data_IF_185668817981
#
_entry.id   IF_185668817981
#
_cell.length_a   1.000
_cell.length_b   1.000
_cell.length_c   1.000
_cell.angle_alpha   90.00
_cell.angle_beta   90.00
_cell.angle_gamma   90.00
#
_symmetry.space_group_name_H-M   'P 1'
#
loop_
_entity.id
_entity.type
_entity.pdbx_description
1 polymer ?
#
# COMPACT_ATOMS: atom_id res chain seq x y z
N UNK A 1 6.19 -49.82 8.16
CA UNK A 1 6.26 -48.61 8.40
C UNK A 1 7.32 -47.20 8.33
N UNK A 2 7.27 -46.79 7.41
CA UNK A 2 8.88 -45.68 6.95
C UNK A 2 8.56 -44.70 8.23
N UNK A 3 9.60 -44.81 8.58
CA UNK A 3 9.92 -43.21 9.84
C UNK A 3 10.22 -42.46 8.60
N UNK A 4 8.92 -41.54 8.50
CA UNK A 4 9.56 -40.20 7.98
C UNK A 4 10.18 -39.43 8.41
N UNK A 5 11.09 -39.64 7.83
CA UNK A 5 12.66 -38.41 8.17
C UNK A 5 12.16 -37.45 8.23
N UNK A 6 11.97 -36.62 9.45
CA UNK A 6 11.60 -35.26 9.45
C UNK A 6 12.72 -34.49 9.17
N UNK A 7 12.81 -33.97 8.59
CA UNK A 7 14.14 -32.76 8.15
C UNK A 7 14.60 -31.63 8.71
N UNK A 8 15.65 -32.04 9.50
CA UNK A 8 16.07 -31.39 10.78
C UNK A 8 16.31 -30.20 10.38
N UNK A 9 16.22 -28.80 10.61
CA UNK A 9 17.02 -27.43 10.11
C UNK A 9 18.38 -28.42 10.55
N UNK A 10 19.73 -27.33 10.49
CA UNK A 10 20.98 -27.60 10.50
C UNK A 10 20.87 -26.97 12.31
N UNK A 11 20.77 -26.40 12.90
CA UNK A 11 20.85 -25.84 14.17
C UNK A 11 19.29 -25.73 14.84
N UNK A 12 18.46 -27.15 14.99
CA UNK A 12 17.57 -28.03 15.48
C UNK A 12 18.39 -28.50 16.90
N UNK A 13 18.40 -28.74 17.75
CA UNK A 13 18.46 -28.72 19.15
C UNK A 13 17.58 -30.07 19.25
N UNK A 14 18.15 -31.33 19.90
CA UNK A 14 17.20 -32.47 20.44
C UNK A 14 16.49 -31.74 21.62
N UNK A 15 15.22 -32.12 21.77
CA UNK A 15 14.40 -31.92 22.93
C UNK A 15 14.23 -33.19 23.90
N UNK A 16 14.96 -33.63 24.47
CA UNK A 16 14.68 -34.74 25.84
C UNK A 16 13.83 -34.51 26.72
N UNK A 17 12.65 -35.23 26.46
CA UNK A 17 11.50 -35.18 27.34
C UNK A 17 11.28 -34.61 29.14
N UNK A 18 12.72 -34.77 29.47
CA UNK A 18 12.63 -33.92 30.70
C UNK A 18 12.84 -32.62 30.55
N UNK A 19 13.05 -32.39 29.76
CA UNK A 19 13.48 -31.15 29.35
C UNK A 19 12.17 -30.35 28.36
N UNK A 20 11.55 -30.92 27.83
CA UNK A 20 10.11 -31.06 27.62
C UNK A 20 8.81 -31.07 28.39
N UNK A 21 8.89 -31.45 29.97
CA UNK A 21 8.43 -31.60 30.57
C UNK A 21 8.72 -29.80 31.84
N UNK A 22 9.87 -29.84 31.80
CA UNK A 22 10.38 -28.58 32.54
C UNK A 22 9.76 -27.37 31.54
N UNK A 23 10.12 -27.22 30.49
CA UNK A 23 9.24 -26.17 29.84
C UNK A 23 7.62 -26.05 29.84
N UNK A 24 7.19 -27.48 29.57
CA UNK A 24 5.82 -26.57 30.23
C UNK A 24 5.13 -26.28 31.66
N UNK A 25 5.90 -26.10 32.57
CA UNK A 25 5.65 -25.33 33.94
C UNK A 25 6.29 -24.83 34.59
N UNK A 26 5.62 -24.27 35.78
CA UNK A 26 6.04 -23.11 36.42
C UNK A 26 6.04 -21.55 35.96
N UNK A 27 4.80 -21.67 34.50
CA UNK A 27 4.59 -20.07 34.25
C UNK A 27 3.30 -19.74 35.10
N UNK A 28 2.97 -18.11 35.06
CA UNK A 28 1.79 -17.39 35.40
C UNK A 28 1.58 -17.36 34.38
N UNK A 29 -0.02 -17.27 34.58
CA UNK A 29 -0.61 -16.73 33.80
C UNK A 29 -0.82 -15.35 33.07
N UNK A 30 -1.22 -14.94 31.85
CA UNK A 30 -0.56 -13.88 31.49
C UNK A 30 -2.16 -13.46 30.41
N UNK A 31 -3.06 -13.44 31.11
CA UNK A 31 -4.21 -13.08 30.11
C UNK A 31 -3.94 -11.42 29.27
N UNK A 32 -4.90 -11.07 28.46
CA UNK A 32 -4.44 -9.93 27.95
C UNK A 32 -5.75 -9.14 28.89
N UNK A 33 -5.65 -7.50 29.95
CA UNK A 33 -6.59 -7.50 30.22
C UNK A 33 -6.70 -5.99 29.65
N UNK A 34 -8.08 -5.55 29.22
CA UNK A 34 -8.22 -3.99 29.21
C UNK A 34 -8.49 -4.17 27.68
N UNK A 35 -8.30 -5.45 26.75
CA UNK A 35 -8.66 -5.51 25.19
C UNK A 35 -10.05 -4.62 24.57
N UNK A 36 -9.69 -4.01 24.26
CA UNK A 36 -11.04 -2.75 23.37
C UNK A 36 -11.03 -3.94 21.83
N UNK A 37 -12.40 -3.60 21.62
CA UNK A 37 -13.03 -4.04 20.08
C UNK A 37 -11.83 -2.75 18.61
N UNK A 38 -11.35 -3.83 17.64
CA UNK A 38 -10.88 -3.07 17.12
C UNK A 38 -11.26 -1.43 16.14
N UNK A 39 -10.76 -0.52 16.04
CA UNK A 39 -10.94 0.74 15.92
C UNK A 39 -12.38 0.53 14.73
N UNK A 40 -11.95 -0.07 13.48
CA UNK A 40 -13.04 0.16 12.46
C UNK A 40 -13.83 -1.12 12.59
N UNK A 41 -14.72 -1.24 13.76
CA UNK A 41 -15.33 -2.13 14.17
C UNK A 41 -16.76 -2.36 13.17
N UNK A 42 -17.53 -0.89 13.63
CA UNK A 42 -18.44 -0.81 13.09
C UNK A 42 -19.03 -0.68 11.35
N UNK A 43 -17.72 -0.18 10.94
CA UNK A 43 -17.79 -0.02 9.45
C UNK A 43 -17.49 -1.42 8.76
N UNK A 44 -16.68 -2.34 9.33
CA UNK A 44 -16.31 -4.07 8.81
C UNK A 44 -17.48 -4.57 9.05
N UNK A 45 -18.34 -4.15 10.24
CA UNK A 45 -20.11 -5.27 10.41
C UNK A 45 -20.61 -4.63 8.78
N UNK A 46 -21.01 -3.05 8.68
CA UNK A 46 -21.70 -2.98 7.76
C UNK A 46 -21.09 -3.50 6.22
N UNK A 47 -19.40 -3.43 6.17
CA UNK A 47 -18.96 -3.98 4.74
C UNK A 47 -18.76 -5.45 5.20
N UNK A 48 -19.47 -6.35 6.12
CA UNK A 48 -19.44 -7.77 6.05
C UNK A 48 -21.29 -8.00 5.77
N UNK A 49 -22.16 -7.36 6.12
CA UNK A 49 -23.60 -7.19 5.62
C UNK A 49 -23.84 -6.97 4.11
N UNK A 50 -22.72 -5.63 3.38
CA UNK A 50 -23.25 -5.54 2.31
C UNK A 50 -22.53 -6.79 1.64
N UNK A 51 -21.47 -7.63 1.35
CA UNK A 51 -21.04 -8.35 0.98
C UNK A 51 -21.94 -9.70 1.31
N UNK A 52 -22.39 -9.86 2.27
CA UNK A 52 -23.27 -11.17 2.42
C UNK A 52 -24.75 -10.91 1.55
N UNK A 53 -25.06 -9.54 1.65
CA UNK A 53 -26.40 -9.32 0.58
C UNK A 53 -26.42 -9.61 -0.86
N UNK A 54 -24.82 -9.49 -1.19
CA UNK A 54 -24.33 -9.62 -2.44
C UNK A 54 -24.41 -11.05 -3.08
N UNK A 55 -23.83 -11.94 -2.23
CA UNK A 55 -23.69 -13.41 -2.47
C UNK A 55 -24.92 -14.01 -1.63
N UNK A 56 -25.85 -14.37 -1.84
CA UNK A 56 -27.06 -14.94 -1.17
C UNK A 56 -26.70 -16.75 -1.10
N UNK A 57 -26.75 -17.25 -0.54
CA UNK A 57 -26.40 -18.86 -0.62
C UNK A 57 -25.38 -19.63 -0.62
N UNK A 58 -24.53 -18.56 -0.85
CA UNK A 58 -23.25 -19.49 -1.01
C UNK A 58 -21.91 -19.34 -0.13
N UNK A 59 -21.05 -19.91 0.18
CA UNK A 59 -19.89 -19.99 1.37
C UNK A 59 -19.10 -18.92 0.74
N UNK A 60 -18.79 -17.61 1.43
CA UNK A 60 -17.49 -16.85 0.80
C UNK A 60 -16.57 -17.11 2.04
N UNK A 61 -14.99 -17.41 1.11
CA UNK A 61 -13.97 -17.63 1.86
C UNK A 61 -12.51 -16.74 1.16
N UNK A 62 -11.84 -15.51 2.68
CA UNK A 62 -11.56 -14.43 2.45
C UNK A 62 -10.00 -15.32 2.88
N UNK A 63 -9.28 -15.54 2.68
CA UNK A 63 -8.20 -15.79 2.74
C UNK A 63 -7.14 -14.58 3.08
N UNK A 64 -6.23 -14.50 4.62
CA UNK A 64 -5.41 -13.46 4.82
C UNK A 64 -4.06 -13.66 3.96
N UNK A 65 -4.05 -15.21 3.61
CA UNK A 65 -2.41 -15.49 2.95
C UNK A 65 -1.59 -16.12 3.86
N UNK A 66 -0.56 -16.55 2.84
CA UNK A 66 0.74 -17.53 3.63
C UNK A 66 2.09 -16.49 3.66
N UNK A 67 2.89 -16.74 4.48
CA UNK A 67 3.82 -16.04 4.53
C UNK A 67 4.97 -16.59 3.15
N UNK A 68 5.07 -15.32 2.55
CA UNK A 68 6.23 -15.58 1.49
C UNK A 68 8.08 -15.38 2.19
N UNK A 69 7.91 -16.59 1.82
CA UNK A 69 9.81 -16.91 1.83
C UNK A 69 10.48 -15.87 1.25
N UNK A 70 11.73 -15.37 2.00
CA UNK A 70 12.53 -14.60 1.32
C UNK A 70 13.75 -15.52 0.78
N UNK A 71 14.35 -15.83 1.84
CA UNK A 71 15.69 -17.64 1.81
C UNK A 71 15.00 -17.96 2.45
N UNK A 72 15.04 -19.73 2.16
CA UNK A 72 15.19 -20.74 3.14
C UNK A 72 14.36 -20.80 3.96
N UNK A 73 14.48 -20.03 5.59
CA UNK A 73 13.52 -20.44 6.34
C UNK A 73 13.52 -18.93 6.76
N UNK A 74 13.82 -18.00 6.37
CA UNK A 74 13.36 -16.63 6.28
C UNK A 74 12.19 -15.89 5.78
N UNK A 75 11.05 -15.29 6.37
CA UNK A 75 10.14 -14.40 5.49
C UNK A 75 10.30 -13.43 5.27
N UNK A 76 9.55 -12.25 4.13
CA UNK A 76 9.50 -10.93 4.23
C UNK A 76 8.70 -10.61 5.33
N UNK A 77 8.26 -9.70 5.49
CA UNK A 77 7.37 -8.90 6.68
C UNK A 77 5.95 -9.44 6.31
N UNK A 78 5.25 -10.00 6.82
CA UNK A 78 4.07 -10.16 6.88
C UNK A 78 3.01 -8.95 6.88
N UNK A 79 1.95 -9.48 5.23
CA UNK A 79 1.26 -8.28 5.18
C UNK A 79 -0.03 -9.32 4.83
N UNK A 80 -1.19 -9.08 5.51
CA UNK A 80 -2.53 -10.04 4.87
C UNK A 80 -2.96 -9.53 3.72
N UNK A 81 -3.82 -10.06 3.08
CA UNK A 81 -4.40 -9.75 1.39
C UNK A 81 -5.44 -8.91 2.20
N UNK A 82 -5.72 -7.87 1.34
CA UNK A 82 -6.58 -6.65 2.02
C UNK A 82 -7.94 -6.82 1.63
N UNK A 83 -8.77 -7.63 1.13
CA UNK A 83 -9.81 -7.55 1.64
C UNK A 83 -10.27 -8.72 3.10
N UNK A 84 -8.88 -9.25 3.19
CA UNK A 84 -9.17 -10.36 4.74
C UNK A 84 -9.29 -9.12 5.83
N UNK A 85 -8.30 -7.98 5.40
CA UNK A 85 -8.28 -7.10 6.76
C UNK A 85 -9.29 -6.18 6.61
N UNK A 86 -9.36 -5.64 5.22
CA UNK A 86 -10.93 -5.20 5.19
C UNK A 86 -12.28 -5.11 5.90
N UNK A 87 -12.62 -6.53 5.76
CA UNK A 87 -13.66 -7.61 6.57
C UNK A 87 -13.44 -7.66 8.01
N UNK A 88 -12.56 -8.44 8.58
CA UNK A 88 -12.09 -7.89 9.56
C UNK A 88 -11.54 -6.99 10.23
N UNK A 89 -10.86 -5.74 9.94
CA UNK A 89 -10.11 -5.20 10.92
C UNK A 89 -9.25 -5.44 11.55
N UNK A 90 -8.06 -6.72 11.04
CA UNK A 90 -7.31 -6.68 11.79
C UNK A 90 -5.88 -5.83 11.30
N UNK A 91 -5.21 -5.30 12.35
CA UNK A 91 -3.90 -4.02 12.28
C UNK A 91 -2.63 -4.86 12.20
N UNK A 92 -1.74 -4.14 11.78
CA UNK A 92 -0.39 -4.21 11.80
C UNK A 92 -0.22 -6.08 12.47
N UNK A 93 0.90 -5.76 14.11
CA UNK A 93 1.36 -6.76 14.17
C UNK A 93 0.29 -7.99 14.61
N UNK A 94 -1.24 -7.24 15.05
CA UNK A 94 -2.16 -8.59 14.91
C UNK A 94 -2.77 -9.80 13.93
N UNK A 95 -2.34 -9.35 12.84
CA UNK A 95 -2.21 -9.67 11.45
C UNK A 95 -1.39 -11.25 11.77
N UNK A 96 -2.40 -12.53 11.55
CA UNK A 96 -1.41 -13.58 11.42
C UNK A 96 -2.00 -14.42 10.10
N UNK A 97 -0.62 -15.10 9.47
CA UNK A 97 -0.55 -15.93 8.14
C UNK A 97 -1.39 -16.70 8.65
N UNK A 98 -1.96 -17.62 7.30
CA UNK A 98 -2.79 -18.68 7.46
C UNK A 98 -4.46 -18.40 8.01
N UNK A 99 -4.92 -17.30 8.16
CA UNK A 99 -5.81 -16.85 8.77
C UNK A 99 -6.85 -17.00 7.92
N UNK A 100 -8.02 -17.32 7.94
CA UNK A 100 -9.05 -17.32 7.04
C UNK A 100 -10.69 -16.87 7.90
N UNK A 101 -10.86 -15.40 6.82
CA UNK A 101 -12.54 -15.28 7.39
C UNK A 101 -13.55 -16.09 6.16
N UNK A 102 -14.63 -16.73 7.27
CA UNK A 102 -15.71 -17.51 6.08
C UNK A 102 -16.62 -16.96 6.71
N UNK A 103 -17.53 -16.66 5.53
CA UNK A 103 -19.36 -16.36 5.61
C UNK A 103 -19.78 -17.65 5.62
N UNK A 104 -20.68 -18.03 6.14
CA UNK A 104 -21.53 -19.26 5.80
C UNK A 104 -22.48 -19.32 5.70
N UNK A 105 -23.50 -19.62 4.56
CA UNK A 105 -24.93 -19.20 4.53
C UNK A 105 -25.63 -19.77 5.08
N UNK A 106 -26.72 -18.57 5.85
CA UNK A 106 -27.59 -19.42 6.84
C UNK A 106 -29.33 -19.41 6.71
N UNK A 107 -29.50 -19.26 5.46
CA UNK A 107 -30.76 -19.09 4.94
C UNK A 107 -31.44 -17.72 4.86
N UNK A 108 -30.73 -16.69 5.80
CA UNK A 108 -31.21 -15.41 5.91
C UNK A 108 -30.22 -14.70 5.93
N UNK A 109 -28.55 -14.76 5.43
CA UNK A 109 -27.59 -14.30 5.16
C UNK A 109 -26.89 -14.88 5.54
N UNK A 110 -25.71 -14.74 6.38
CA UNK A 110 -24.17 -15.61 6.79
C UNK A 110 -24.42 -15.54 8.19
N UNK A 111 -23.46 -16.54 8.64
CA UNK A 111 -23.14 -16.55 10.04
C UNK A 111 -21.37 -16.48 9.43
N UNK A 112 -20.71 -15.62 10.21
CA UNK A 112 -19.50 -14.68 10.30
C UNK A 112 -18.22 -15.42 11.04
N UNK A 113 -17.38 -16.25 10.49
CA UNK A 113 -16.34 -17.18 11.20
C UNK A 113 -14.37 -16.35 10.97
N UNK A 114 -14.03 -16.17 12.28
CA UNK A 114 -13.04 -16.32 11.85
C UNK A 114 -12.29 -17.46 12.02
N UNK A 115 -11.24 -18.16 11.27
CA UNK A 115 -10.74 -19.08 11.76
C UNK A 115 -9.14 -18.89 11.70
N UNK A 116 -8.33 -19.07 13.12
CA UNK A 116 -7.13 -17.93 13.16
C UNK A 116 -6.29 -19.42 13.77
N UNK A 117 -4.99 -19.39 14.25
CA UNK A 117 -3.70 -20.24 15.16
C UNK A 117 -4.23 -19.62 16.31
N UNK A 118 -4.78 -20.17 17.45
CA UNK A 118 -4.76 -19.07 18.55
C UNK A 118 -3.61 -19.37 19.16
N UNK A 119 -3.77 -18.92 20.28
CA UNK A 119 -2.32 -18.62 20.92
C UNK A 119 -2.08 -20.15 21.68
N UNK A 120 -0.53 -20.73 21.72
CA UNK A 120 -0.28 -21.60 22.63
C UNK A 120 0.19 -21.74 23.73
N UNK A 121 -0.99 -22.61 23.87
CA UNK A 121 -1.11 -22.26 25.70
C UNK A 121 0.94 -23.09 26.14
N UNK A 122 1.01 -22.52 27.03
CA UNK A 122 2.84 -22.81 27.68
C UNK A 122 2.79 -23.99 28.21
N UNK A 123 2.02 -24.67 28.60
CA UNK A 123 1.82 -26.29 28.73
C UNK A 123 1.63 -27.53 27.56
N UNK A 124 1.73 -26.60 26.66
CA UNK A 124 1.88 -27.65 25.31
C UNK A 124 3.22 -27.47 24.42
N UNK A 125 3.73 -28.69 23.98
CA UNK A 125 4.69 -28.43 23.33
C UNK A 125 4.95 -27.34 22.12
N UNK A 126 3.58 -27.03 21.17
CA UNK A 126 3.20 -26.18 20.40
C UNK A 126 4.27 -24.64 20.82
N UNK A 127 4.14 -24.87 22.25
CA UNK A 127 4.78 -23.36 23.21
C UNK A 127 5.76 -23.21 22.44
N UNK A 128 6.75 -23.92 22.76
CA UNK A 128 8.31 -24.30 22.06
C UNK A 128 9.03 -25.11 20.59
N UNK A 129 8.07 -25.76 20.49
CA UNK A 129 8.40 -26.29 19.34
C UNK A 129 7.91 -25.84 17.65
N UNK A 130 7.00 -25.21 17.58
CA UNK A 130 6.42 -24.45 16.80
C UNK A 130 6.84 -23.26 16.61
N UNK A 131 7.91 -23.10 15.13
CA UNK A 131 8.61 -22.22 15.18
C UNK A 131 7.88 -21.17 14.37
N UNK A 132 6.49 -21.48 13.48
CA UNK A 132 5.91 -20.88 12.78
C UNK A 132 4.81 -20.12 14.02
N UNK A 133 4.25 -20.76 14.83
CA UNK A 133 3.11 -20.15 15.58
C UNK A 133 3.30 -20.33 16.97
N UNK A 134 4.91 -20.96 17.61
CA UNK A 134 4.97 -20.83 19.16
C UNK A 134 5.34 -19.89 19.79
N UNK A 135 4.61 -19.35 20.55
CA UNK A 135 4.77 -18.31 21.34
C UNK A 135 5.92 -17.92 22.08
N UNK A 136 6.70 -18.96 22.17
CA UNK A 136 8.44 -18.53 22.49
C UNK A 136 9.27 -18.10 21.28
N UNK A 137 8.46 -18.55 19.93
CA UNK A 137 9.58 -18.42 18.55
C UNK A 137 8.81 -16.61 17.68
N UNK A 138 7.86 -16.82 18.30
CA UNK A 138 6.95 -15.29 16.92
C UNK A 138 6.49 -14.71 18.41
N UNK A 139 6.63 -14.61 19.47
CA UNK A 139 5.20 -13.87 20.13
C UNK A 139 4.28 -14.44 20.65
N UNK A 140 3.12 -13.79 21.32
CA UNK A 140 2.10 -13.85 22.01
C UNK A 140 1.06 -14.07 20.71
N UNK A 141 0.25 -14.90 20.44
CA UNK A 141 -1.01 -14.39 19.68
C UNK A 141 -2.30 -14.19 20.98
N UNK A 142 -3.65 -14.19 20.54
CA UNK A 142 -4.57 -14.04 20.88
C UNK A 142 -5.04 -15.46 20.98
N UNK A 143 -6.52 -15.63 22.18
CA UNK A 143 -6.44 -16.67 22.30
C UNK A 143 -7.63 -16.49 21.59
N UNK A 144 -9.09 -17.44 21.39
CA UNK A 144 -10.01 -17.72 20.10
C UNK A 144 -10.82 -16.66 21.11
N UNK A 145 -11.10 -16.52 22.34
CA UNK A 145 -12.01 -15.26 23.06
C UNK A 145 -11.60 -14.21 23.04
N UNK A 146 -10.17 -14.10 23.22
CA UNK A 146 -9.62 -12.51 22.63
C UNK A 146 -9.44 -12.15 21.47
N UNK A 147 -9.39 -12.99 20.87
CA UNK A 147 -9.73 -12.46 18.84
C UNK A 147 -11.07 -12.50 18.78
N UNK A 148 -12.37 -12.98 19.70
CA UNK A 148 -13.56 -12.76 19.35
C UNK A 148 -14.26 -11.36 20.13
N UNK A 149 -13.20 -11.15 21.59
CA UNK A 149 -13.59 -9.58 21.77
C UNK A 149 -13.23 -9.00 21.27
N UNK A 150 -11.97 -9.19 20.40
CA UNK A 150 -11.26 -8.07 20.05
C UNK A 150 -11.70 -7.77 17.97
N UNK A 151 -12.47 -8.64 17.21
CA UNK A 151 -13.01 -8.51 16.24
C UNK A 151 -14.34 -8.69 16.15
N UNK A 152 -15.04 -9.23 16.95
CA UNK A 152 -16.40 -9.20 17.11
C UNK A 152 -16.78 -10.30 16.25
N UNK A 153 -16.51 -11.58 16.11
CA UNK A 153 -16.46 -12.26 15.22
C UNK A 153 -16.71 -13.38 15.76
N UNK A 154 -17.59 -14.65 15.61
CA UNK A 154 -17.35 -16.23 16.52
C UNK A 154 -15.61 -16.36 16.13
N UNK A 155 -14.97 -17.29 16.38
CA UNK A 155 -13.59 -17.46 16.34
C UNK A 155 -13.40 -18.68 16.41
N UNK A 156 -12.74 -19.68 15.78
CA UNK A 156 -12.30 -21.02 15.23
C UNK A 156 -11.09 -21.45 14.84
N UNK A 157 -10.90 -23.00 15.09
CA UNK A 157 -9.12 -22.85 15.13
C UNK A 157 -9.51 -23.31 13.78
N UNK A 158 -8.03 -22.61 12.76
CA UNK A 158 -8.03 -23.21 11.31
C UNK A 158 -7.85 -24.86 10.75
N UNK A 159 -7.45 -25.32 11.94
CA UNK A 159 -7.47 -26.45 11.47
C UNK A 159 -8.90 -27.32 11.51
N UNK A 160 -10.05 -26.59 11.84
CA UNK A 160 -11.04 -27.43 11.60
C UNK A 160 -11.72 -26.70 10.12
N UNK A 161 -11.11 -25.97 9.80
CA UNK A 161 -11.49 -24.94 8.72
C UNK A 161 -11.68 -26.29 7.62
N UNK A 162 -10.50 -27.07 7.52
CA UNK A 162 -11.19 -28.40 6.57
C UNK A 162 -11.94 -29.23 6.30
N UNK A 163 -12.84 -29.38 7.38
CA UNK A 163 -13.82 -29.93 7.44
C UNK A 163 -15.12 -29.41 7.91
N UNK A 164 -15.12 -28.05 7.65
CA UNK A 164 -16.10 -27.07 7.08
C UNK A 164 -16.52 -27.20 5.38
N UNK A 165 -15.25 -27.15 4.69
CA UNK A 165 -15.09 -27.00 3.69
C UNK A 165 -15.49 -28.06 2.76
N UNK A 166 -15.17 -29.17 3.52
CA UNK A 166 -15.81 -30.74 3.11
C UNK A 166 -17.12 -30.80 3.12
N UNK A 167 -18.35 -29.95 3.58
CA UNK A 167 -19.37 -30.24 3.77
C UNK A 167 -20.86 -30.48 2.63
N UNK A 168 -20.20 -30.23 1.36
CA UNK A 168 -20.49 -30.28 0.27
C UNK A 168 -21.15 -28.27 0.06
N UNK A 169 -20.90 -27.29 0.58
CA UNK A 169 -21.61 -26.26 0.45
C UNK A 169 -20.93 -25.02 -0.42
N UNK A 170 -21.79 -24.84 -1.56
CA UNK A 170 -21.14 -24.11 -2.61
C UNK A 170 -20.78 -22.79 -1.91
N UNK A 171 -18.93 -23.14 -2.89
CA UNK A 171 -17.90 -22.35 -2.32
C UNK A 171 -17.12 -21.55 -3.21
N UNK A 172 -17.33 -20.27 -2.83
CA UNK A 172 -16.43 -18.99 -3.59
C UNK A 172 -15.63 -18.32 -2.56
N UNK A 173 -14.07 -18.05 -3.44
CA UNK A 173 -13.21 -17.98 -2.64
C UNK A 173 -11.99 -16.99 -3.46
N UNK A 174 -11.28 -16.23 -2.86
CA UNK A 174 -10.00 -15.39 -3.35
C UNK A 174 -8.96 -16.54 -3.23
N UNK A 175 -8.42 -16.55 -4.60
CA UNK A 175 -7.60 -17.56 -4.91
C UNK A 175 -6.28 -17.16 -4.77
N UNK A 176 -5.55 -17.63 -4.96
CA UNK A 176 -3.63 -17.71 -4.91
C UNK A 176 -3.04 -16.75 -3.94
N UNK A 177 -4.00 -16.63 -2.75
CA UNK A 177 -3.27 -15.97 -1.36
C UNK A 177 -3.07 -17.19 -0.34
N UNK A 178 -3.40 -18.47 -0.28
CA UNK A 178 -3.29 -19.39 0.68
C UNK A 178 -3.64 -20.54 -0.04
N UNK A 179 -1.93 -21.56 -0.27
CA UNK A 179 -2.00 -22.52 -0.68
C UNK A 179 -3.09 -23.60 -0.25
N UNK A 180 -2.92 -23.87 1.08
CA UNK A 180 -4.05 -24.96 1.59
C UNK A 180 -5.57 -24.43 0.98
N UNK A 181 -5.81 -23.40 1.29
CA UNK A 181 -7.10 -22.58 0.25
C UNK A 181 -7.44 -23.45 -0.88
N UNK A 182 -6.33 -23.05 -1.99
CA UNK A 182 -6.35 -23.09 -2.71
C UNK A 182 -6.72 -24.75 -3.05
N UNK A 183 -5.89 -25.77 -2.28
CA UNK A 183 -6.09 -26.79 -1.95
C UNK A 183 -7.83 -27.88 -2.10
N UNK A 184 -8.12 -26.69 -1.08
CA UNK A 184 -9.52 -27.55 -0.42
C UNK A 184 -11.06 -26.79 -1.23
N UNK A 185 -10.67 -25.85 -1.86
CA UNK A 185 -11.60 -24.69 -2.40
C UNK A 185 -11.32 -25.02 -4.34
N UNK A 186 -12.35 -26.03 -5.12
CA UNK A 186 -12.12 -25.81 -6.36
C UNK A 186 -12.58 -24.10 -6.85
N UNK A 187 -12.06 -24.01 -7.91
CA UNK A 187 -12.21 -22.52 -8.52
C UNK A 187 -13.97 -22.78 -9.06
N UNK A 188 -14.27 -21.47 -8.86
CA UNK A 188 -15.43 -21.33 -9.25
C UNK A 188 -15.63 -20.21 -9.82
N UNK A 189 -16.82 -20.31 -11.33
CA UNK A 189 -16.90 -19.23 -11.88
C UNK A 189 -17.16 -17.26 -11.77
N UNK A 190 -17.69 -17.39 -10.15
CA UNK A 190 -18.01 -16.61 -9.36
C UNK A 190 -17.14 -16.26 -8.81
N UNK A 191 -15.60 -16.46 -8.80
CA UNK A 191 -14.49 -16.31 -7.92
C UNK A 191 -13.82 -15.10 -8.26
N UNK A 192 -14.44 -14.70 -9.70
CA UNK A 192 -13.83 -13.22 -10.41
C UNK A 192 -15.09 -12.70 -9.90
N UNK A 193 -16.26 -12.27 -9.39
CA UNK A 193 -17.11 -11.47 -8.96
C UNK A 193 -16.92 -11.00 -7.89
N UNK A 194 -16.46 -12.09 -6.86
CA UNK A 194 -16.42 -11.93 -5.37
C UNK A 194 -15.41 -10.89 -5.65
N UNK A 195 -14.13 -11.41 -6.10
CA UNK A 195 -13.04 -9.89 -6.28
C UNK A 195 -13.36 -8.60 -7.01
N UNK A 196 -13.81 -8.90 -7.71
CA UNK A 196 -14.38 -7.70 -8.57
C UNK A 196 -15.53 -7.11 -7.13
N UNK A 197 -16.29 -7.43 -6.75
CA UNK A 197 -17.45 -6.96 -5.45
C UNK A 197 -16.08 -6.36 -4.34
N UNK A 198 -15.27 -7.38 -3.93
CA UNK A 198 -14.22 -6.79 -2.63
C UNK A 198 -13.43 -5.58 -3.28
N UNK A 199 -12.97 -5.53 -4.73
CA UNK A 199 -12.39 -4.26 -5.14
C UNK A 199 -13.26 -3.55 -5.23
N UNK A 200 -14.71 -3.15 -5.89
CA UNK A 200 -15.20 -2.18 -5.86
C UNK A 200 -15.27 -1.50 -5.07
N UNK A 201 -15.98 -2.56 -3.62
CA UNK A 201 -16.43 -2.22 -2.16
C UNK A 201 -15.13 -1.23 -1.44
N UNK A 202 -14.39 -0.58 -2.06
CA UNK A 202 -13.34 -0.06 -1.59
C UNK A 202 -13.18 1.39 -2.02
N UNK A 203 -13.81 1.36 -3.71
CA UNK A 203 -13.93 2.84 -4.49
C UNK A 203 -14.00 3.94 -3.59
N UNK A 204 -15.05 3.57 -2.55
CA UNK A 204 -15.68 5.17 -1.57
C UNK A 204 -15.20 4.60 -0.80
N UNK A 205 -14.33 5.53 0.49
CA UNK A 205 -13.98 5.64 1.42
C UNK A 205 -15.07 6.28 2.69
N UNK A 206 -15.16 5.58 3.56
CA UNK A 206 -15.81 5.74 4.74
C UNK A 206 -14.86 6.89 5.68
N UNK A 207 -15.57 7.69 6.76
CA UNK A 207 -14.72 8.31 7.57
C UNK A 207 -13.67 7.82 8.12
N UNK A 208 -13.41 6.85 8.59
CA UNK A 208 -12.39 6.06 9.19
C UNK A 208 -11.32 5.78 8.18
N UNK A 209 -11.85 5.11 7.11
CA UNK A 209 -10.68 5.04 5.64
C UNK A 209 -10.16 6.18 5.84
N UNK A 210 -10.57 7.73 4.98
CA UNK A 210 -10.08 8.81 5.07
C UNK A 210 -9.03 9.47 6.28
N UNK A 211 -9.62 9.26 7.52
CA UNK A 211 -9.22 9.71 8.62
C UNK A 211 -7.63 8.77 8.41
N UNK A 212 -7.86 7.32 8.72
CA UNK A 212 -6.26 6.88 7.98
C UNK A 212 -5.55 6.66 7.20
N UNK A 213 -6.16 7.55 6.08
CA UNK A 213 -5.20 8.12 4.94
C UNK A 213 -4.51 9.48 5.34
N UNK A 214 -5.39 10.42 5.95
CA UNK A 214 -4.81 11.66 6.47
C UNK A 214 -3.56 11.40 7.51
N UNK A 215 -4.09 10.63 8.17
CA UNK A 215 -2.85 9.90 9.43
C UNK A 215 -1.49 9.68 8.55
N UNK A 216 -1.83 8.88 7.55
CA UNK A 216 -0.68 8.00 6.81
C UNK A 216 0.16 9.27 5.74
N UNK A 217 -0.70 10.01 4.92
CA UNK A 217 0.27 11.72 4.83
C UNK A 217 1.16 12.35 5.90
N UNK A 218 0.57 12.57 6.77
CA UNK A 218 0.71 13.22 7.94
C UNK A 218 2.19 12.59 8.95
N UNK A 219 2.48 11.12 8.88
CA UNK A 219 3.66 10.34 9.06
C UNK A 219 4.57 10.58 7.87
N UNK A 220 4.16 10.76 6.47
CA UNK A 220 4.59 10.95 5.34
C UNK A 220 5.40 12.54 5.39
N UNK A 221 5.29 12.81 5.92
CA UNK A 221 5.40 14.56 5.87
C UNK A 221 6.54 14.45 7.09
N UNK A 222 6.74 13.80 8.38
CA UNK A 222 7.78 13.25 9.01
C UNK A 222 8.72 12.75 8.48
N UNK A 223 8.44 11.56 7.56
CA UNK A 223 9.89 10.92 6.55
C UNK A 223 10.01 12.16 5.29
N UNK A 224 9.34 12.60 4.93
CA UNK A 224 10.26 13.73 4.18
C UNK A 224 10.75 15.02 4.99
N UNK A 225 10.66 15.44 5.93
CA UNK A 225 11.38 16.02 6.77
C UNK A 225 13.16 15.36 7.18
N UNK A 226 12.77 14.02 7.39
CA UNK A 226 14.40 13.53 7.75
C UNK A 226 14.82 13.30 6.46
N UNK A 227 13.94 13.22 5.16
CA UNK A 227 14.65 13.12 3.83
C UNK A 227 15.94 14.77 3.72
N UNK A 228 14.95 15.48 3.66
CA UNK A 228 15.60 16.85 3.76
C UNK A 228 16.85 16.47 4.66
N UNK A 229 16.85 16.39 6.06
CA UNK A 229 17.55 16.39 7.14
C UNK A 229 18.95 15.66 6.38
N UNK A 230 19.03 15.14 5.78
CA UNK A 230 19.58 13.42 5.49
C UNK A 230 20.51 14.07 4.08
N UNK A 231 19.91 14.79 3.63
CA UNK A 231 20.78 15.75 1.84
C UNK A 231 21.83 15.99 2.03
N UNK A 232 22.65 16.42 3.19
CA UNK A 232 24.13 16.62 3.31
C UNK A 232 24.72 15.40 3.67
N UNK A 233 24.45 14.27 4.42
CA UNK A 233 24.72 13.03 4.28
C UNK A 233 25.13 12.19 2.96
N UNK A 234 23.54 12.45 2.47
CA UNK A 234 23.12 11.73 1.04
C UNK A 234 24.78 12.07 -0.17
N UNK A 235 25.04 13.40 0.14
CA UNK A 235 26.29 14.28 -1.13
C UNK A 235 27.54 13.60 -0.38
N UNK A 236 27.44 13.27 0.94
CA UNK A 236 28.81 12.69 1.12
C UNK A 236 28.83 11.38 0.73
N UNK A 237 27.62 10.51 0.62
CA UNK A 237 28.16 9.34 0.20
C UNK A 237 27.87 8.65 -1.05
N UNK A 238 28.88 7.55 -1.81
CA UNK A 238 28.61 6.56 -3.12
C UNK A 238 27.10 6.46 -3.39
N UNK A 239 26.23 5.99 -2.03
CA UNK A 239 25.13 5.60 -2.30
C UNK A 239 24.15 6.92 -1.91
N UNK A 240 24.21 7.84 -2.13
CA UNK A 240 23.64 9.12 -1.46
C UNK A 240 21.73 8.26 -1.90
N UNK A 241 21.48 8.09 -2.63
CA UNK A 241 20.09 7.74 -2.77
C UNK A 241 19.20 6.65 -2.15
N UNK A 242 20.47 5.69 -1.14
CA UNK A 242 19.99 5.00 -0.38
C UNK A 242 20.26 5.43 1.52
N UNK A 243 21.03 6.67 1.43
CA UNK A 243 20.88 7.25 2.55
C UNK A 243 19.41 8.09 3.33
N UNK A 244 18.91 8.73 1.65
CA UNK A 244 17.66 8.69 1.73
C UNK A 244 16.19 8.71 1.94
N UNK A 245 16.95 7.61 1.51
CA UNK A 245 15.77 6.04 1.34
C UNK A 245 15.76 5.39 2.22
N UNK A 246 16.89 5.41 3.45
CA UNK A 246 16.99 5.04 5.04
C UNK A 246 16.25 6.12 5.98
N UNK A 247 16.60 7.27 5.44
CA UNK A 247 16.11 8.72 6.31
C UNK A 247 14.81 8.42 6.50
N UNK A 248 14.17 7.86 5.35
CA UNK A 248 12.35 7.91 5.33
C UNK A 248 11.93 6.37 6.11
N UNK A 249 12.64 5.09 5.73
CA UNK A 249 11.74 4.39 6.08
C UNK A 249 12.01 4.17 7.86
N UNK A 250 13.14 5.01 8.43
CA UNK A 250 13.09 5.05 9.70
C UNK A 250 11.78 5.61 10.05
N UNK A 251 10.93 6.87 9.43
CA UNK A 251 9.69 7.62 10.25
C UNK A 251 8.88 6.19 9.77
N UNK A 252 9.01 5.77 8.69
CA UNK A 252 7.74 4.63 8.46
C UNK A 252 7.45 3.73 9.75
N UNK A 253 8.78 3.35 9.82
CA UNK A 253 8.49 2.58 10.89
C UNK A 253 8.61 2.54 12.61
N UNK A 254 8.71 4.26 12.81
CA UNK A 254 8.35 4.52 14.02
C UNK A 254 6.93 5.37 14.04
N UNK A 255 7.06 5.59 13.22
CA UNK A 255 5.12 6.49 13.15
C UNK A 255 4.08 5.40 12.13
N UNK A 256 4.16 4.49 11.60
CA UNK A 256 3.17 3.16 10.90
C UNK A 256 4.05 1.99 11.02
N UNK A 257 3.05 1.53 10.32
CA UNK A 257 3.59 -0.44 10.49
C UNK A 257 4.84 -0.46 9.51
N UNK A 258 4.76 0.48 8.25
CA UNK A 258 5.95 0.14 7.17
C UNK A 258 5.84 1.26 6.32
N UNK A 259 6.67 1.07 5.27
CA UNK A 259 6.62 1.86 3.72
C UNK A 259 5.18 0.70 3.25
N UNK A 260 4.66 1.94 2.15
CA UNK A 260 3.17 1.62 1.63
C UNK A 260 3.91 0.49 0.35
N UNK A 261 5.05 0.87 -0.20
CA UNK A 261 5.31 0.44 -1.66
C UNK A 261 6.69 0.91 -1.46
N UNK A 262 8.11 0.46 -2.50
CA UNK A 262 9.48 0.62 -2.37
C UNK A 262 9.46 1.60 -2.74
N UNK A 263 10.18 2.45 -1.71
CA UNK A 263 10.77 4.10 -1.84
C UNK A 263 11.62 4.24 -2.96
N UNK A 264 11.55 5.17 -3.47
CA UNK A 264 12.36 5.71 -4.81
C UNK A 264 12.87 6.66 -4.31
N UNK A 265 14.33 6.81 -4.82
CA UNK A 265 14.87 8.19 -4.45
C UNK A 265 15.89 8.38 -5.47
N UNK A 266 15.85 9.21 -6.21
CA UNK A 266 16.33 9.55 -7.81
C UNK A 266 17.13 10.39 -7.76
N UNK A 267 18.90 10.42 -8.06
CA UNK A 267 19.06 11.66 -8.03
C UNK A 267 19.51 12.19 -9.46
N UNK A 268 19.26 13.03 -9.85
CA UNK A 268 19.43 13.61 -11.22
C UNK A 268 18.94 12.68 -12.27
N UNK A 269 19.85 12.31 -13.69
CA UNK A 269 19.03 11.53 -14.37
C UNK A 269 18.72 10.36 -13.70
N UNK A 270 18.46 9.95 -12.72
CA UNK A 270 18.18 8.45 -12.25
C UNK A 270 16.53 9.19 -11.86
N UNK A 271 15.82 9.85 -12.02
CA UNK A 271 14.76 10.90 -11.73
C UNK A 271 14.25 10.77 -13.07
N UNK A 272 14.44 10.22 -14.25
CA UNK A 272 14.07 10.39 -15.34
C UNK A 272 13.44 8.52 -16.08
N UNK A 273 13.43 7.84 -14.57
CA UNK A 273 13.51 6.23 -14.86
C UNK A 273 12.19 5.97 -13.88
N UNK A 274 11.04 5.90 -14.06
CA UNK A 274 9.94 6.06 -13.43
C UNK A 274 9.80 5.25 -12.12
N UNK A 275 10.23 3.85 -11.69
CA UNK A 275 10.12 3.14 -10.92
C UNK A 275 11.80 2.62 -10.87
N UNK A 276 12.89 4.01 -10.49
CA UNK A 276 13.99 3.74 -9.77
C UNK A 276 14.04 3.42 -7.91
N UNK A 277 13.84 2.28 -8.26
CA UNK A 277 13.86 1.65 -6.70
C UNK A 277 15.35 0.58 -6.40
N UNK A 278 16.40 0.65 -6.79
CA UNK A 278 17.33 0.53 -6.88
C UNK A 278 18.19 1.68 -5.81
N UNK A 279 17.97 2.60 -6.04
CA UNK A 279 18.42 3.54 -4.80
C UNK A 279 20.25 3.41 -4.72
N UNK A 280 20.60 3.32 -5.89
CA UNK A 280 22.53 3.07 -5.75
C UNK A 280 22.83 4.32 -6.36
N UNK A 281 22.72 5.16 -6.34
CA UNK A 281 23.39 5.92 -6.70
C UNK A 281 23.93 7.48 -6.26
N UNK A 282 24.81 8.30 -6.18
CA UNK A 282 25.29 9.47 -5.62
C UNK A 282 23.97 10.61 -5.67
N UNK A 283 24.12 11.14 -4.83
CA UNK A 283 23.75 12.21 -4.96
C UNK A 283 24.43 14.16 -5.34
N UNK A 284 24.33 14.19 -6.22
CA UNK A 284 25.03 15.58 -6.12
C UNK A 284 24.60 17.08 -6.05
N UNK A 285 25.34 17.95 -5.51
CA UNK A 285 24.72 19.01 -5.83
C UNK A 285 24.59 19.76 -6.70
N UNK A 286 23.30 20.67 -7.00
CA UNK A 286 22.74 21.61 -8.09
C UNK A 286 21.66 20.48 -8.83
N UNK A 287 21.91 19.35 -8.69
CA UNK A 287 21.02 18.02 -9.28
C UNK A 287 19.73 17.98 -8.89
N UNK A 288 18.47 17.31 -9.25
CA UNK A 288 17.12 17.68 -8.55
C UNK A 288 17.37 15.91 -7.93
N UNK A 289 16.25 15.65 -6.61
CA UNK A 289 16.34 14.27 -5.99
C UNK A 289 14.55 14.29 -5.96
N UNK A 290 14.00 13.10 -6.74
CA UNK A 290 13.11 13.15 -6.60
C UNK A 290 12.77 11.61 -5.66
N UNK A 291 12.10 12.29 -4.59
CA UNK A 291 11.68 10.94 -3.84
C UNK A 291 10.22 10.59 -3.84
N UNK A 292 9.71 9.30 -3.72
CA UNK A 292 8.21 9.23 -3.77
C UNK A 292 8.10 7.74 -2.42
N UNK A 293 7.73 8.32 -1.81
CA UNK A 293 7.25 7.64 -0.81
C UNK A 293 6.07 7.77 0.56
N UNK A 294 5.46 6.56 0.36
CA UNK A 294 4.71 6.30 1.65
C UNK A 294 4.57 5.82 2.37
N UNK A 295 4.14 6.34 4.09
CA UNK A 295 4.09 5.04 4.77
C UNK A 295 2.67 4.73 5.27
N UNK A 296 2.33 3.48 5.05
CA UNK A 296 1.54 2.20 5.95
C UNK A 296 0.81 2.91 6.99
N UNK A 297 -0.14 2.98 7.48
CA UNK A 297 -0.75 2.67 8.97
C UNK A 297 -0.72 1.38 9.51
N UNK A 298 -0.97 1.37 10.85
CA UNK A 298 -0.95 -0.11 11.02
C UNK A 298 -2.43 -0.51 10.14
N UNK A 299 -3.22 0.13 10.36
CA UNK A 299 -4.49 -0.22 9.73
C UNK A 299 -4.30 -0.82 8.14
N UNK A 300 -2.84 -0.58 7.61
CA UNK A 300 -2.55 -0.79 6.26
C UNK A 300 -3.06 0.37 5.30
N UNK A 301 -3.65 1.66 5.56
CA UNK A 301 -4.06 2.73 4.20
C UNK A 301 -2.24 3.44 4.41
N UNK A 302 -2.29 3.46 3.07
CA UNK A 302 -0.91 4.16 2.80
C UNK A 302 -1.10 5.89 1.70
N UNK A 303 -0.39 6.51 2.45
CA UNK A 303 -0.09 7.65 1.35
C UNK A 303 0.56 7.10 0.13
N UNK A 304 1.09 8.20 -0.94
CA UNK A 304 1.47 8.08 -1.94
C UNK A 304 1.85 9.63 -2.43
N UNK A 305 3.01 10.01 -2.17
CA UNK A 305 3.88 11.18 -2.24
C UNK A 305 5.07 11.32 -2.72
N UNK A 306 4.96 11.93 -4.03
CA UNK A 306 6.33 12.31 -4.56
C UNK A 306 6.57 13.87 -4.22
N UNK A 307 7.47 14.17 -4.31
CA UNK A 307 8.20 15.38 -4.00
C UNK A 307 9.40 15.49 -5.11
N UNK A 308 9.71 15.82 -5.58
CA UNK A 308 11.10 16.67 -6.36
C UNK A 308 11.97 18.22 -5.68
N UNK A 309 12.87 17.03 -5.37
CA UNK A 309 13.70 18.56 -4.42
C UNK A 309 15.25 18.94 -5.13
N UNK A 310 15.35 20.39 -4.68
CA UNK A 310 16.73 20.52 -5.23
C UNK A 310 17.78 20.43 -3.97
N UNK A 311 18.96 19.45 -4.99
CA UNK A 311 19.64 19.14 -3.61
C UNK A 311 20.29 20.14 -2.36
N UNK A 312 21.03 21.21 -3.17
CA UNK A 312 21.58 22.27 -2.76
C UNK A 312 20.33 23.50 -2.06
N UNK A 313 19.30 22.96 -2.09
CA UNK A 313 18.12 23.64 -1.49
C UNK A 313 17.48 24.52 -2.24
N UNK A 314 18.12 24.95 -3.82
CA UNK A 314 17.56 25.83 -4.46
C UNK A 314 17.54 25.58 -5.89
N UNK A 315 16.49 25.54 -6.68
CA UNK A 315 16.12 25.34 -8.34
C UNK A 315 17.00 26.79 -9.08
N UNK A 316 17.80 25.57 -10.16
CA UNK A 316 18.34 26.11 -10.79
C UNK A 316 17.38 26.67 -12.05
N UNK A 317 17.11 28.62 -13.18
CA UNK A 317 16.31 28.15 -14.10
C UNK A 317 15.84 27.36 -14.77
N UNK A 318 16.55 26.66 -15.38
CA UNK A 318 15.90 25.73 -16.09
C UNK A 318 15.20 24.34 -15.06
N UNK A 319 16.06 23.83 -13.52
CA UNK A 319 14.78 23.27 -12.93
C UNK A 319 13.43 23.96 -12.58
N UNK A 320 13.47 25.22 -12.38
CA UNK A 320 12.56 25.82 -11.74
C UNK A 320 11.11 25.65 -13.10
N UNK A 321 11.56 26.64 -14.38
CA UNK A 321 10.51 25.92 -15.82
C UNK A 321 10.05 24.86 -15.71
N UNK A 322 10.62 24.03 -15.48
CA UNK A 322 10.25 22.50 -15.83
C UNK A 322 9.27 22.03 -14.40
N UNK A 323 9.57 22.47 -13.46
CA UNK A 323 8.80 22.40 -11.95
C UNK A 323 7.78 23.17 -12.20
N UNK A 324 7.98 24.02 -12.50
CA UNK A 324 6.93 24.90 -12.68
C UNK A 324 5.62 24.47 -13.13
N UNK A 325 5.68 24.08 -14.59
CA UNK A 325 5.21 23.25 -15.42
C UNK A 325 4.59 21.96 -15.33
N UNK A 326 5.38 21.28 -14.60
CA UNK A 326 4.55 20.26 -13.85
C UNK A 326 3.56 20.29 -12.46
N UNK A 327 3.75 21.69 -12.14
CA UNK A 327 3.28 22.07 -10.66
C UNK A 327 1.64 22.76 -11.58
N UNK A 328 1.87 23.45 -12.54
CA UNK A 328 0.73 23.98 -13.35
C UNK A 328 -0.19 22.46 -13.82
N UNK A 329 0.94 21.60 -14.41
CA UNK A 329 -0.01 20.53 -14.66
C UNK A 329 -0.53 19.61 -13.08
N UNK A 330 -0.05 19.72 -12.19
CA UNK A 330 -1.12 19.47 -11.06
C UNK A 330 -2.10 19.52 -10.60
N UNK A 331 -2.15 21.37 -10.66
CA UNK A 331 -3.32 22.37 -10.25
C UNK A 331 -4.47 21.90 -11.19
N UNK A 332 -3.96 22.09 -12.41
CA UNK A 332 -5.29 21.66 -13.71
C UNK A 332 -5.54 19.53 -13.42
N UNK A 333 -5.02 19.01 -12.88
CA UNK A 333 -5.79 17.69 -12.12
C UNK A 333 -6.71 17.78 -11.05
N UNK A 334 -5.92 18.71 -10.40
CA UNK A 334 -7.02 18.71 -8.76
C UNK A 334 -7.98 19.73 -9.34
N UNK A 335 -8.23 20.56 -10.16
CA UNK A 335 -9.35 21.48 -10.87
C UNK A 335 -10.61 20.15 -11.44
N UNK A 336 -10.05 19.10 -11.75
CA UNK A 336 -10.55 17.93 -12.55
C UNK A 336 -11.32 17.19 -11.48
N UNK A 337 -10.54 17.18 -10.42
CA UNK A 337 -11.49 16.08 -9.47
C UNK A 337 -12.46 16.89 -8.60
N UNK A 338 -13.95 16.44 -8.90
CA UNK A 338 -14.97 16.68 -8.83
C UNK A 338 -15.57 15.85 -8.63
N UNK A 339 -17.15 15.89 -8.10
CA UNK A 339 -18.64 14.76 -8.42
C UNK A 339 -18.88 14.95 -9.39
N UNK A 340 -19.12 14.06 -10.43
CA UNK A 340 -19.55 14.03 -11.47
C UNK A 340 -18.60 14.18 -12.85
N UNK A 341 -17.08 14.53 -12.62
CA UNK A 341 -16.51 13.95 -13.38
C UNK A 341 -15.80 13.04 -13.82
N UNK A 342 -15.43 12.95 -15.13
CA UNK A 342 -14.38 11.14 -15.25
C UNK A 342 -13.40 10.90 -14.77
N UNK A 343 -13.32 10.00 -14.09
CA UNK A 343 -11.78 9.71 -13.47
C UNK A 343 -10.81 9.94 -14.50
N UNK A 344 -10.97 9.34 -15.72
CA UNK A 344 -10.10 9.91 -16.72
C UNK A 344 -10.11 11.32 -16.93
N UNK A 345 -10.43 12.09 -16.54
CA UNK A 345 -10.35 13.69 -17.01
C UNK A 345 -9.28 14.42 -16.23
N UNK A 346 -8.95 13.67 -15.03
CA UNK A 346 -8.25 14.21 -14.26
C UNK A 346 -6.68 14.15 -15.15
N UNK A 347 -6.31 13.15 -15.44
CA UNK A 347 -5.26 12.61 -16.56
C UNK A 347 -5.46 13.82 -17.49
N UNK A 348 -6.62 14.15 -18.25
CA UNK A 348 -6.52 15.09 -19.79
C UNK A 348 -6.36 16.36 -19.36
N UNK A 349 -6.76 16.88 -17.87
CA UNK A 349 -6.48 17.92 -17.42
C UNK A 349 -5.19 18.40 -17.28
N UNK A 350 -3.98 17.29 -16.91
CA UNK A 350 -2.81 17.90 -16.41
C UNK A 350 -2.24 18.05 -17.93
N UNK A 351 -2.30 16.43 -18.55
CA UNK A 351 -1.32 16.18 -19.86
C UNK A 351 -1.87 17.45 -20.31
N UNK A 352 -2.86 18.16 -21.14
CA UNK A 352 -3.11 18.78 -21.49
C UNK A 352 -2.10 20.03 -21.27
N UNK A 353 -1.91 20.55 -20.17
CA UNK A 353 -0.74 21.65 -20.07
C UNK A 353 0.59 21.04 -19.80
N UNK A 354 0.88 20.08 -19.72
CA UNK A 354 2.15 19.30 -20.37
C UNK A 354 2.58 20.10 -21.26
N UNK A 355 1.59 19.10 -22.46
CA UNK A 355 1.67 19.35 -24.17
C UNK A 355 2.04 20.78 -24.21
N UNK A 356 0.86 21.38 -23.76
CA UNK A 356 1.15 22.99 -24.15
C UNK A 356 2.64 23.58 -23.76
N UNK A 357 2.53 23.10 -22.62
CA UNK A 357 4.47 23.28 -22.61
C UNK A 357 5.35 23.13 -23.41
N UNK A 358 5.10 21.59 -23.47
CA UNK A 358 5.93 21.65 -24.43
C UNK A 358 6.03 21.83 -26.20
N UNK A 359 4.80 22.09 -26.11
CA UNK A 359 4.94 23.13 -27.98
C UNK A 359 5.57 24.43 -27.89
N UNK A 360 5.39 25.11 -26.37
CA UNK A 360 5.51 26.51 -26.10
C UNK A 360 7.32 26.62 -26.01
N UNK A 361 7.58 25.24 -25.50
CA UNK A 361 9.21 24.87 -25.61
C UNK A 361 9.99 24.66 -27.25
N UNK A 362 8.84 24.26 -27.84
CA UNK A 362 8.87 24.28 -29.39
C UNK A 362 9.64 22.72 -29.54
N UNK A 363 9.46 21.92 -28.72
CA UNK A 363 9.90 20.28 -28.75
C UNK A 363 8.70 19.92 -29.19
N UNK A 364 7.30 19.62 -29.12
CA UNK A 364 6.51 18.98 -29.26
C UNK A 364 6.25 19.46 -31.07
N UNK A 365 6.55 18.35 -31.95
CA UNK A 365 6.55 19.14 -33.72
C UNK A 365 5.09 18.98 -34.29
N UNK A 366 3.88 19.13 -33.30
CA UNK A 366 2.82 18.97 -33.78
C UNK A 366 1.90 19.84 -32.84
N UNK A 367 0.46 20.26 -33.06
CA UNK A 367 -0.39 21.20 -32.22
C UNK A 367 -0.97 20.34 -30.94
N UNK A 368 -0.58 20.93 -30.06
CA UNK A 368 -1.50 20.41 -28.94
C UNK A 368 -2.81 19.42 -29.08
N UNK A 369 -3.56 20.17 -29.83
CA UNK A 369 -4.44 19.45 -30.23
C UNK A 369 -4.26 17.91 -30.69
N UNK A 370 -3.45 17.57 -31.94
CA UNK A 370 -3.05 16.46 -32.36
C UNK A 370 -2.43 15.84 -31.74
N UNK A 371 -1.94 16.03 -31.08
CA UNK A 371 -0.61 15.38 -29.91
C UNK A 371 -1.83 15.06 -28.91
N UNK A 372 -3.09 15.89 -28.39
CA UNK A 372 -3.46 15.01 -27.49
C UNK A 372 -4.33 13.76 -27.81
N UNK A 373 -4.71 13.99 -29.33
CA UNK A 373 -5.16 12.62 -29.61
C UNK A 373 -5.01 11.28 -30.26
N UNK A 374 -5.68 10.62 -30.03
CA UNK A 374 -5.65 8.81 -29.15
C UNK A 374 -4.74 8.46 -30.02
N UNK A 375 -4.84 8.49 -31.55
CA UNK A 375 -3.73 8.10 -32.38
C UNK A 375 -2.36 8.86 -32.93
N UNK A 376 -1.80 9.75 -32.30
CA UNK A 376 -0.74 10.32 -32.23
C UNK A 376 -0.12 10.58 -30.82
N UNK A 377 -0.20 11.19 -29.53
CA UNK A 377 0.13 10.64 -28.25
C UNK A 377 1.37 11.07 -28.01
N UNK A 378 2.13 12.20 -28.57
CA UNK A 378 3.43 12.61 -28.91
C UNK A 378 4.03 12.78 -28.03
N UNK A 379 3.24 13.87 -26.80
CA UNK A 379 3.29 14.52 -25.72
C UNK A 379 4.31 13.29 -24.99
N UNK A 380 3.49 12.32 -24.62
CA UNK A 380 3.88 10.90 -23.93
C UNK A 380 5.35 10.32 -24.09
N UNK A 381 5.88 10.98 -24.81
CA UNK A 381 7.13 10.48 -24.89
C UNK A 381 8.28 11.45 -23.77
N UNK A 382 7.75 12.27 -22.97
CA UNK A 382 8.40 12.66 -21.99
C UNK A 382 7.33 12.88 -20.48
N UNK A 383 6.21 12.19 -20.85
CA UNK A 383 5.25 12.10 -19.69
C UNK A 383 4.34 10.67 -19.64
N UNK A 384 5.13 9.31 -19.91
CA UNK A 384 4.70 8.29 -20.04
C UNK A 384 3.25 7.46 -19.27
N UNK A 385 3.64 7.54 -18.05
CA UNK A 385 2.55 7.19 -17.15
C UNK A 385 1.25 8.18 -16.77
N UNK A 386 0.21 7.21 -16.44
CA UNK A 386 -1.06 8.13 -16.32
C UNK A 386 -0.75 8.72 -14.70
N UNK A 387 -1.53 9.84 -14.48
CA UNK A 387 -1.30 10.93 -13.84
C UNK A 387 -1.97 10.39 -12.72
N UNK A 388 -2.80 9.89 -12.03
CA UNK A 388 -3.66 9.36 -11.03
C UNK A 388 -3.92 7.74 -10.70
N UNK A 389 -4.36 6.92 -9.57
CA UNK A 389 -5.19 5.90 -9.59
C UNK A 389 -5.85 6.39 -8.33
N UNK A 390 -6.52 4.96 -7.94
CA UNK A 390 -7.16 4.80 -6.62
C UNK A 390 -6.45 4.48 -5.70
N UNK A 391 -6.51 5.66 -4.33
CA UNK A 391 -5.47 5.12 -3.18
C UNK A 391 -6.48 4.47 -2.05
N UNK A 392 -5.58 3.40 -1.25
CA UNK A 392 -6.47 3.25 0.16
C UNK A 392 -5.68 2.31 0.91
N UNK A 393 -6.16 1.14 1.13
CA UNK A 393 -4.95 0.15 1.81
C UNK A 393 -4.06 -0.51 1.02
N UNK A 394 -4.63 -0.60 -0.48
CA UNK A 394 -3.24 -0.67 -1.23
C UNK A 394 -2.95 0.61 -2.15
N UNK A 395 -1.46 1.16 -2.38
CA UNK A 395 -1.36 1.76 -2.51
C UNK A 395 -1.83 1.90 -4.51
N UNK A 396 -2.25 1.03 -5.25
CA UNK A 396 -2.97 0.84 -6.56
C UNK A 396 -4.34 0.04 -6.03
N UNK A 397 -5.09 1.16 -5.11
CA UNK A 397 -6.46 0.64 -4.96
C UNK A 397 -6.88 0.09 -5.94
N UNK A 398 -8.08 -0.99 -5.62
CA UNK A 398 -9.09 -1.23 -6.00
C UNK A 398 -8.74 -1.97 -7.86
N UNK A 399 -8.14 -2.46 -8.47
CA UNK A 399 -7.17 -2.88 -9.40
C UNK A 399 -8.33 -3.67 -10.11
N UNK A 400 -9.14 -4.84 -9.09
CA UNK A 400 -9.81 -5.45 -9.56
C UNK A 400 -11.33 -4.91 -10.05
N UNK A 401 -11.60 -3.88 -9.69
CA UNK A 401 -12.93 -3.31 -9.88
C UNK A 401 -12.87 -3.46 -11.48
N UNK A 402 -14.27 -3.25 -11.80
CA UNK A 402 -14.61 -2.75 -13.16
C UNK A 402 -14.43 -1.71 -13.81
N UNK A 403 -13.72 -1.52 -15.39
CA UNK A 403 -13.59 -0.34 -16.28
C UNK A 403 -14.12 0.77 -16.25
N UNK A 404 -15.51 0.43 -16.12
CA UNK A 404 -16.65 0.98 -15.92
C UNK A 404 -16.65 1.85 -14.79
N UNK A 405 -16.72 0.81 -13.63
CA UNK A 405 -16.69 1.76 -12.35
C UNK A 405 -15.41 2.74 -11.59
N UNK A 406 -13.89 2.27 -12.45
CA UNK A 406 -12.97 2.83 -12.27
C UNK A 406 -12.70 3.68 -13.01
N UNK A 407 -11.69 3.51 -14.47
CA UNK A 407 -11.02 4.24 -15.29
C UNK A 407 -12.05 4.82 -16.25
N UNK A 408 -13.46 4.44 -16.61
CA UNK A 408 -14.26 5.16 -17.24
C UNK A 408 -15.15 5.40 -16.46
N UNK A 409 -15.45 5.22 -15.30
CA UNK A 409 -16.01 5.58 -13.85
C UNK A 409 -15.94 7.25 -13.21
N UNK A 410 -17.34 7.57 -12.73
CA UNK A 410 -18.01 8.48 -11.94
C UNK A 410 -16.91 9.05 -10.96
N UNK A 411 -16.36 10.08 -10.80
CA UNK A 411 -15.76 10.48 -9.41
C UNK A 411 -17.25 10.55 -8.89
N UNK A 412 -16.88 9.89 -7.46
CA UNK A 412 -18.03 10.55 -6.06
C UNK A 412 -17.47 10.73 -5.15
N UNK A 413 -18.41 11.72 -4.29
CA UNK A 413 -17.67 11.68 -2.85
C UNK A 413 -17.07 10.56 -1.67
N UNK A 414 -16.15 10.73 -1.59
CA UNK A 414 -15.69 10.02 -0.38
C UNK A 414 -14.19 8.78 -1.56
N UNK A 415 -13.94 9.12 -2.63
CA UNK A 415 -13.11 8.64 -3.36
C UNK A 415 -12.24 9.33 -3.34
N UNK A 416 -10.73 8.62 -3.01
CA UNK A 416 -9.64 8.96 -2.88
C UNK A 416 -8.66 8.64 -3.93
N UNK A 417 -7.60 9.56 -4.59
CA UNK A 417 -7.02 9.50 -5.89
C UNK A 417 -5.96 10.03 -5.92
N UNK A 418 -4.75 9.73 -6.54
CA UNK A 418 -3.30 10.44 -6.59
C UNK A 418 -3.36 11.64 -7.43
N UNK A 419 -3.07 12.52 -7.47
CA UNK A 419 -2.56 13.44 -8.63
C UNK A 419 -1.29 14.06 -8.84
N UNK A 420 -0.35 13.22 -10.08
CA UNK A 420 1.12 12.48 -10.11
C UNK A 420 1.17 13.08 -11.32
N UNK A 421 1.14 14.31 -11.60
CA UNK A 421 2.05 14.81 -13.34
C UNK A 421 3.47 14.52 -12.99
N UNK A 422 3.86 14.27 -14.29
CA UNK A 422 5.42 14.00 -14.02
C UNK A 422 5.87 14.34 -15.62
N UNK A 423 7.25 14.75 -15.59
CA UNK A 423 7.93 15.43 -17.13
C UNK A 423 9.27 14.50 -16.94
N UNK A 424 9.75 14.18 -18.00
CA UNK A 424 10.92 13.26 -17.59
C UNK A 424 11.86 13.25 -18.96
N UNK A 425 13.05 14.32 -19.08
CA UNK A 425 13.83 14.40 -19.96
C UNK A 425 15.11 13.80 -20.06
N UNK A 426 15.43 12.75 -21.06
CA UNK A 426 16.49 11.62 -20.98
C UNK A 426 17.90 12.47 -20.63
N UNK A 427 18.77 12.06 -20.39
CA UNK A 427 20.25 12.89 -21.05
C UNK A 427 20.67 12.79 -22.17
N UNK A 428 19.81 11.63 -22.69
CA UNK A 428 20.47 11.63 -24.02
C UNK A 428 19.22 12.00 -25.04
N UNK A 429 18.29 13.03 -24.56
CA UNK A 429 17.28 13.43 -25.55
C UNK A 429 17.93 14.50 -26.55
N UNK A 430 18.07 14.40 -27.57
CA UNK A 430 18.71 15.73 -28.36
C UNK A 430 17.49 16.33 -29.14
N UNK A 431 16.11 16.13 -28.47
CA UNK A 431 15.03 17.23 -28.76
C UNK A 431 14.51 18.59 -27.95
N UNK A 432 15.40 18.63 -26.39
CA UNK A 432 15.74 19.85 -25.95
C UNK A 432 17.06 19.92 -25.88
N UNK A 433 16.78 21.16 -25.07
CA UNK A 433 18.29 22.04 -24.96
C UNK A 433 19.32 21.33 -24.11
N UNK A 434 20.00 21.35 -23.83
CA UNK A 434 21.37 20.70 -23.19
C UNK A 434 20.89 20.82 -21.60
N UNK A 435 20.93 22.05 -21.02
CA UNK A 435 20.22 22.26 -19.55
C UNK A 435 19.21 21.53 -19.08
N UNK A 436 18.16 20.91 -20.20
CA UNK A 436 17.03 20.37 -19.62
C UNK A 436 17.36 18.96 -19.58
N UNK A 437 18.37 18.04 -20.51
CA UNK A 437 18.54 16.88 -20.44
C UNK A 437 18.80 16.41 -18.90
N UNK A 438 18.55 15.17 -18.64
CA UNK A 438 18.64 14.25 -17.43
C UNK A 438 17.67 14.78 -16.75
N UNK A 439 17.17 16.07 -16.48
CA UNK A 439 15.96 16.55 -15.44
C UNK A 439 14.66 15.65 -15.43
N UNK A 440 14.32 14.97 -14.16
CA UNK A 440 12.94 14.23 -14.34
C UNK A 440 12.01 15.02 -13.22
N UNK A 441 11.12 15.29 -13.11
CA UNK A 441 10.16 15.64 -11.81
C UNK A 441 8.63 14.94 -12.06
N UNK A 442 8.41 14.83 -10.65
CA UNK A 442 7.43 14.38 -10.42
C UNK A 442 6.84 15.27 -9.26
N UNK A 443 5.51 15.79 -9.24
CA UNK A 443 4.54 15.96 -7.93
C UNK A 443 3.35 15.65 -8.06
N UNK A 444 3.33 14.61 -6.80
CA UNK A 444 2.14 14.03 -6.29
C UNK A 444 1.59 13.88 -5.00
N UNK A 445 0.42 14.08 -4.60
CA UNK A 445 -0.61 14.16 -3.76
C UNK A 445 -1.94 13.33 -3.92
N UNK A 446 -2.36 13.07 -2.31
CA UNK A 446 -3.24 12.54 -2.15
C UNK A 446 -4.49 13.37 -2.21
N UNK A 447 -5.82 13.07 -2.82
CA UNK A 447 -7.02 13.90 -2.59
C UNK A 447 -8.60 12.96 -2.82
N UNK A 448 -9.07 13.64 -1.50
CA UNK A 448 -10.39 12.95 -1.20
C UNK A 448 -10.99 13.70 -1.72
N UNK A 449 -12.03 13.29 -2.83
CA UNK A 449 -13.24 13.62 -3.65
C UNK A 449 -14.23 14.08 -2.66
N UNK A 450 -14.36 15.54 -2.58
CA UNK A 450 -15.54 15.78 -1.62
C UNK A 450 -17.08 16.51 -2.93
N UNK A 451 -17.78 17.44 -1.87
CA UNK A 451 -19.05 17.35 -2.15
C UNK A 451 -19.32 18.32 -3.60
N UNK A 452 -17.85 19.13 -3.19
CA UNK A 452 -17.87 20.73 -4.13
C UNK A 452 -16.58 20.47 -4.91
N UNK A 453 -15.56 19.73 -4.89
CA UNK A 453 -13.99 19.56 -5.55
C UNK A 453 -13.59 18.42 -4.97
N UNK A 454 -12.17 18.84 -4.32
CA UNK A 454 -11.38 17.84 -3.36
C UNK A 454 -10.46 18.34 -2.32
N UNK A 455 -10.44 17.62 -1.36
CA UNK A 455 -9.85 17.77 -0.71
C UNK A 455 -8.03 17.31 -0.54
N UNK A 456 -6.98 17.91 -0.25
CA UNK A 456 -5.75 17.25 -0.94
C UNK A 456 -5.27 17.11 0.86
N UNK A 457 -4.76 15.94 1.39
CA UNK A 457 -4.77 14.91 2.23
C UNK A 457 -3.40 15.56 3.01
N UNK A 458 -2.28 15.25 1.56
CA UNK A 458 -0.89 15.92 1.89
C UNK A 458 -0.42 17.19 1.59
N UNK A 459 -1.17 18.37 2.09
CA UNK A 459 -1.47 19.53 1.70
C UNK A 459 -0.06 20.55 2.52
N UNK A 460 0.22 18.94 3.74
CA UNK A 460 0.91 19.56 4.58
C UNK A 460 2.63 20.05 4.18
N UNK A 461 2.33 18.99 2.74
CA UNK A 461 4.03 19.10 2.47
C UNK A 461 3.71 20.37 1.07
N UNK A 462 4.78 21.37 1.20
CA UNK A 462 4.56 22.09 -0.13
C UNK A 462 5.31 21.80 -1.35
N UNK A 463 4.23 22.36 -2.36
CA UNK A 463 4.23 22.12 -4.01
C UNK A 463 4.94 23.01 -4.26
N UNK A 464 4.52 23.86 -4.41
CA UNK A 464 4.74 25.68 -4.90
C UNK A 464 6.90 24.93 -4.97
N UNK A 465 7.64 25.78 -5.49
CA UNK A 465 8.78 25.63 -5.61
C UNK A 465 9.77 26.83 -4.46
N UNK A 466 9.07 27.92 -4.38
CA UNK A 466 9.23 29.15 -3.44
C UNK A 466 9.03 28.44 -1.83
N UNK A 467 7.63 27.79 -1.46
CA UNK A 467 7.51 26.78 -0.93
C UNK A 467 8.82 25.99 -0.45
N UNK A 468 8.72 25.03 -1.19
CA UNK A 468 9.51 24.03 -0.94
C UNK A 468 11.06 24.24 -0.68
N UNK A 469 12.07 25.43 -1.27
CA UNK A 469 12.85 25.97 -0.86
C UNK A 469 13.25 26.43 0.83
N UNK A 470 11.97 27.39 1.11
CA UNK A 470 12.03 27.85 2.00
C UNK A 470 11.53 26.53 3.31
N UNK A 471 10.79 25.64 2.83
CA UNK A 471 10.95 24.53 3.71
C UNK A 471 12.19 24.00 3.76
N UNK A 472 12.43 23.37 2.95
CA UNK A 472 13.64 23.05 3.07
C UNK A 472 15.06 23.46 3.56
N UNK A 473 15.08 25.27 3.74
CA UNK A 473 15.89 25.88 4.67
C UNK A 473 15.35 25.71 5.95
N UNK A 474 14.16 25.31 6.07
CA UNK A 474 13.83 25.34 7.24
C UNK A 474 14.40 23.69 8.19
N UNK A 475 14.51 22.62 7.70
CA UNK A 475 14.66 21.29 7.98
C UNK A 475 15.81 20.95 7.76
N UNK A 476 16.85 21.76 6.73
CA UNK A 476 17.89 21.33 6.50
C UNK A 476 19.07 21.45 8.27
N UNK A 477 18.65 21.62 8.99
CA UNK A 477 18.99 21.61 10.26
C UNK A 477 19.64 21.32 11.50
#
# INVERSE_FOLDING_TARGET
>A
MSEETVKRRPHDVPTPAAFAELMKSGWIPTPLEGLKPTPPLTYCVSRREALSKAFPGVRLVLPAGNYKVRSNDSDYAYRPHTAFAYYTGVQGVEATADSVLVMQPNGSGHDVFLYIHPRSTRDTDAFFRDVKYGELWVGRRFTLEEAKDRYQIETRKVNDLKVLLADGTKTIAIHEQDVEIDKLVEKHDRDAELLTFVSEARLIKDQYEIDELQAACDASKLGFQEVVKAMPAAVAHHRGERVLEAAFFTKARTEGNDIGYTTIAAGGAHACILHWIRNDGAIKNGELVLVDAGVEMDSFYTADITRTLPVNGKFSPAQRALYMLVYEAQLAGFAAVKPGATFRSVNIAAQRVLAQGLFDMGVLPCSVEESMSPDMGLHRRWTLHGFSHMLGMDVHDCQNARQTAYLDGVLAEGMVLTVEPGLYIQPDDELFPAEYRGIGIRIEDDVVVTKDGCRNLSDALPRHPDEVEAWMAKHAK
#
